data_IF_726007370204
#
_entry.id   IF_726007370204
#
_cell.length_a   1.000
_cell.length_b   1.000
_cell.length_c   1.000
_cell.angle_alpha   90.00
_cell.angle_beta   90.00
_cell.angle_gamma   90.00
#
_symmetry.space_group_name_H-M   'P 1'
#
loop_
_entity.id
_entity.type
_entity.pdbx_description
1 polymer ?
#
# COMPACT_ATOMS: atom_id res chain seq x y z
N UNK A 1 6.30 6.40 14.74
CA UNK A 1 6.04 7.95 14.27
C UNK A 1 5.24 8.04 12.52
N UNK A 2 4.53 8.94 12.05
CA UNK A 2 3.84 8.85 10.88
C UNK A 2 5.26 9.66 10.01
N UNK A 3 5.66 9.04 8.83
CA UNK A 3 6.62 9.45 8.38
C UNK A 3 5.99 10.69 7.74
N UNK A 4 6.73 11.52 7.14
CA UNK A 4 5.70 12.81 6.53
C UNK A 4 7.02 13.32 5.64
N UNK A 5 6.76 14.15 4.65
CA UNK A 5 7.72 14.70 3.19
C UNK A 5 7.69 16.29 3.18
N UNK A 6 8.87 16.90 3.12
CA UNK A 6 8.85 18.58 2.59
C UNK A 6 7.71 18.62 1.30
N UNK A 7 7.40 19.87 0.81
CA UNK A 7 7.00 19.95 -0.42
C UNK A 7 8.02 19.78 -1.55
N UNK A 8 9.27 19.94 -1.19
CA UNK A 8 10.32 19.28 -1.91
C UNK A 8 10.84 17.99 -2.23
N UNK A 9 10.52 17.31 -1.66
CA UNK A 9 10.43 15.76 -1.36
C UNK A 9 9.18 15.28 -2.57
N UNK A 10 7.97 15.70 -2.24
CA UNK A 10 6.82 15.34 -2.81
C UNK A 10 6.97 15.47 -4.11
N UNK A 11 7.65 16.67 -4.75
CA UNK A 11 7.59 17.38 -5.75
C UNK A 11 8.26 16.57 -6.99
N UNK A 12 9.69 15.94 -6.03
CA UNK A 12 10.74 15.09 -6.74
C UNK A 12 9.36 13.47 -7.22
N UNK A 13 8.97 13.34 -6.04
CA UNK A 13 8.42 11.42 -6.44
C UNK A 13 7.91 12.08 -7.11
N UNK A 14 6.97 12.81 -7.47
CA UNK A 14 6.05 12.39 -8.17
C UNK A 14 6.23 13.40 -9.84
N UNK A 15 7.36 14.00 -10.15
CA UNK A 15 7.68 14.71 -11.14
C UNK A 15 7.39 15.62 -11.16
N UNK A 16 7.37 17.12 -10.19
CA UNK A 16 5.97 17.97 -10.32
C UNK A 16 7.54 19.04 -10.21
N UNK A 17 7.05 20.48 -9.81
CA UNK A 17 7.46 21.92 -9.45
C UNK A 17 7.45 21.91 -8.14
N UNK A 18 8.33 22.31 -7.65
CA UNK A 18 8.36 22.22 -5.79
C UNK A 18 7.28 23.31 -5.80
N UNK A 19 7.23 24.33 -6.70
CA UNK A 19 6.33 25.42 -6.34
C UNK A 19 4.37 25.04 -6.73
N UNK A 20 4.35 24.08 -7.72
CA UNK A 20 3.18 23.36 -7.44
C UNK A 20 2.10 22.83 -6.69
N UNK A 21 3.83 22.05 -5.55
CA UNK A 21 3.15 21.23 -4.66
C UNK A 21 3.44 22.37 -3.52
N UNK A 22 3.51 23.78 -3.34
CA UNK A 22 3.44 24.99 -2.91
C UNK A 22 2.08 25.17 -2.43
N UNK A 23 1.52 25.35 -3.94
CA UNK A 23 0.05 25.83 -4.35
C UNK A 23 -1.06 25.03 -3.81
N UNK A 24 -1.00 23.68 -3.91
CA UNK A 24 -1.68 22.52 -3.62
C UNK A 24 -2.07 22.73 -2.33
N UNK A 25 -0.70 22.76 -1.55
CA UNK A 25 -0.83 23.12 0.09
C UNK A 25 -1.83 24.51 0.49
N UNK A 26 -1.59 25.52 -0.07
CA UNK A 26 -2.06 27.06 0.13
C UNK A 26 -3.15 27.05 -0.59
N UNK A 27 -3.82 26.07 -1.42
CA UNK A 27 -5.26 25.73 -1.68
C UNK A 27 -5.97 24.79 -0.93
N UNK A 28 -5.40 24.39 -0.17
CA UNK A 28 -5.91 23.03 1.02
C UNK A 28 -6.73 21.64 0.06
N UNK A 29 -5.83 21.54 -0.90
CA UNK A 29 -5.54 20.12 -1.24
C UNK A 29 -4.46 19.10 -1.10
N UNK A 30 -3.71 19.82 -1.06
CA UNK A 30 -3.24 18.78 0.49
C UNK A 30 -2.64 19.39 1.82
N UNK A 31 -3.54 18.51 2.72
CA UNK A 31 -3.23 18.51 4.13
C UNK A 31 -1.73 18.61 4.78
N UNK A 32 -1.24 19.98 5.55
CA UNK A 32 0.18 20.32 5.51
C UNK A 32 0.13 20.73 6.91
N UNK A 33 1.05 20.45 8.13
CA UNK A 33 1.51 20.46 9.02
C UNK A 33 3.06 21.96 8.68
N UNK A 34 2.96 22.77 9.84
CA UNK A 34 4.04 23.34 9.98
C UNK A 34 5.04 23.12 11.07
N UNK A 35 6.24 22.75 11.08
CA UNK A 35 7.42 22.54 12.42
C UNK A 35 7.47 24.09 12.69
N UNK A 36 8.24 24.00 13.94
CA UNK A 36 8.09 25.14 14.97
C UNK A 36 8.99 26.34 13.70
N UNK A 37 9.84 25.98 13.18
CA UNK A 37 10.36 26.71 11.97
C UNK A 37 9.97 27.35 11.25
N UNK A 38 8.85 26.88 10.73
CA UNK A 38 7.95 27.69 9.53
C UNK A 38 7.79 26.49 8.36
N UNK A 39 8.52 25.09 8.17
CA UNK A 39 8.54 24.79 7.40
C UNK A 39 7.62 23.65 7.13
N UNK A 40 7.35 23.69 6.03
CA UNK A 40 5.76 22.85 5.46
C UNK A 40 6.21 21.31 5.87
N UNK A 41 5.09 20.76 6.01
CA UNK A 41 5.37 19.22 6.28
C UNK A 41 4.03 18.43 6.36
N UNK A 42 4.45 17.24 4.82
CA UNK A 42 3.02 16.91 5.01
C UNK A 42 3.02 15.38 5.29
N UNK A 43 2.13 14.76 6.00
CA UNK A 43 2.14 13.45 6.32
C UNK A 43 1.70 12.33 5.28
N UNK A 44 2.61 11.41 5.48
CA UNK A 44 2.62 10.23 4.37
C UNK A 44 0.49 9.89 3.49
N UNK A 45 0.26 10.02 4.63
CA UNK A 45 -1.31 9.60 4.57
C UNK A 45 -1.85 10.49 3.55
N UNK A 46 -1.94 12.30 3.72
CA UNK A 46 -2.11 12.84 3.01
C UNK A 46 -1.55 12.85 1.68
N UNK A 47 -0.56 12.45 1.55
CA UNK A 47 0.48 12.14 0.24
C UNK A 47 -0.29 10.72 -0.84
N UNK A 48 -0.53 10.53 -0.08
CA UNK A 48 -1.40 8.73 -0.89
C UNK A 48 -3.05 8.79 -0.98
N UNK A 49 -3.54 9.97 -0.19
CA UNK A 49 -4.92 10.43 -0.46
C UNK A 49 -5.05 11.62 -1.86
N UNK A 50 -4.32 12.61 -1.69
CA UNK A 50 -3.80 13.01 -2.52
C UNK A 50 -3.20 12.52 -4.30
N UNK A 51 -2.73 11.28 -4.21
CA UNK A 51 -2.27 10.65 -5.01
C UNK A 51 -3.51 9.91 -5.83
N UNK A 52 -4.11 9.39 -4.84
CA UNK A 52 -5.29 8.34 -5.11
C UNK A 52 -6.40 9.26 -5.75
N UNK A 53 -6.89 10.47 -5.35
CA UNK A 53 -7.62 11.37 -5.69
C UNK A 53 -7.33 12.37 -6.87
N UNK A 54 -6.11 12.12 -7.29
CA UNK A 54 -5.67 12.88 -8.77
C UNK A 54 -5.05 12.25 -9.71
N UNK A 55 -4.61 10.69 -9.33
CA UNK A 55 -3.79 10.12 -10.35
C UNK A 55 -2.74 10.30 -10.70
N UNK A 56 -2.10 11.61 -9.70
CA UNK A 56 -0.72 11.49 -10.45
C UNK A 56 0.33 10.12 -10.24
N UNK A 57 1.21 10.42 -10.91
CA UNK A 57 2.17 8.77 -11.47
C UNK A 57 3.11 9.47 -10.42
N UNK A 58 3.69 7.80 -9.82
CA UNK A 58 4.70 8.36 -8.39
C UNK A 58 6.31 7.94 -9.57
N UNK A 59 6.97 8.93 -9.88
CA UNK A 59 7.74 8.66 -10.60
C UNK A 59 9.22 8.08 -9.82
N UNK A 60 9.16 8.51 -8.26
CA UNK A 60 10.42 8.13 -7.54
C UNK A 60 9.49 8.05 -6.08
N UNK A 61 9.12 6.49 -5.89
CA UNK A 61 8.01 5.88 -4.55
C UNK A 61 9.43 6.06 -3.39
N UNK A 62 10.39 5.57 -3.58
CA UNK A 62 11.72 5.51 -2.20
C UNK A 62 12.05 6.73 -1.56
N UNK A 63 11.21 8.12 -2.20
CA UNK A 63 11.27 9.35 -1.47
C UNK A 63 10.36 9.17 -0.58
N UNK A 64 9.17 8.57 -1.02
CA UNK A 64 7.95 8.85 -0.11
C UNK A 64 8.09 7.32 1.01
N UNK A 65 9.30 6.59 0.71
CA UNK A 65 9.43 5.03 2.01
C UNK A 65 7.69 4.37 1.39
N UNK A 66 7.90 4.11 0.30
CA UNK A 66 7.14 3.31 -0.87
C UNK A 66 7.97 2.56 -1.20
N UNK A 67 7.51 1.20 -1.52
CA UNK A 67 7.90 -0.20 -2.25
C UNK A 67 8.67 0.83 -4.06
N UNK A 68 9.51 0.26 -3.96
CA UNK A 68 10.17 0.88 -5.75
C UNK A 68 9.54 0.33 -7.01
N UNK A 69 9.03 -0.43 -6.55
CA UNK A 69 8.25 -1.01 -7.70
C UNK A 69 7.02 -0.46 -8.12
N UNK A 70 6.10 0.41 -6.80
CA UNK A 70 5.20 1.02 -7.08
C UNK A 70 5.30 2.12 -7.86
N UNK A 71 3.93 2.55 -8.71
CA UNK A 71 4.04 3.34 -9.99
C UNK A 71 4.36 2.46 -11.13
N UNK A 72 5.61 1.49 -11.61
CA UNK A 72 5.81 0.83 -12.41
C UNK A 72 5.10 0.47 -13.72
N UNK A 73 4.30 -0.76 -12.79
CA UNK A 73 3.08 -2.08 -12.85
C UNK A 73 1.90 -1.15 -12.27
N UNK A 74 0.84 -1.31 -13.61
CA UNK A 74 -0.53 -1.81 -13.01
C UNK A 74 -1.33 -2.97 -12.88
N UNK A 75 -2.17 -3.27 -11.87
CA UNK A 75 -2.36 -4.63 -12.03
C UNK A 75 -4.10 -4.70 -12.23
N UNK A 76 -4.33 -5.91 -13.24
CA UNK A 76 -6.36 -5.90 -13.07
C UNK A 76 -6.39 -6.59 -11.84
N UNK A 77 -7.51 -7.02 -11.13
CA UNK A 77 -7.80 -7.83 -10.27
C UNK A 77 -7.26 -9.22 -10.08
N UNK A 78 -7.09 -9.89 -11.16
CA UNK A 78 -6.96 -11.28 -11.83
C UNK A 78 -5.37 -11.51 -11.44
N UNK A 79 -4.55 -10.08 -12.17
CA UNK A 79 -3.09 -10.56 -12.03
C UNK A 79 -2.08 -9.99 -10.29
N UNK A 80 -3.68 -9.24 -10.00
CA UNK A 80 -2.96 -8.78 -8.27
C UNK A 80 -3.04 -10.49 -7.49
N UNK A 81 -3.77 -10.98 -8.01
CA UNK A 81 -4.12 -11.91 -7.11
C UNK A 81 -2.98 -13.10 -7.27
N UNK A 82 -2.86 -13.49 -8.47
CA UNK A 82 -1.78 -14.26 -8.83
C UNK A 82 -0.25 -13.66 -8.57
N UNK A 83 0.04 -12.46 -8.83
CA UNK A 83 0.71 -12.14 -8.24
C UNK A 83 1.45 -11.74 -6.81
N UNK A 84 0.43 -11.30 -6.14
CA UNK A 84 0.14 -11.39 -4.88
C UNK A 84 0.70 -12.87 -3.98
N UNK A 85 -0.50 -13.96 -4.62
CA UNK A 85 -0.01 -15.33 -3.88
C UNK A 85 1.55 -15.41 -4.26
N UNK A 86 2.29 -15.49 -5.43
CA UNK A 86 3.42 -15.40 -5.75
C UNK A 86 4.28 -15.03 -4.90
N UNK A 87 4.18 -13.53 -4.53
CA UNK A 87 4.50 -12.90 -3.66
C UNK A 87 4.57 -13.35 -2.42
N UNK A 88 3.50 -13.73 -1.62
CA UNK A 88 3.15 -14.26 -0.24
C UNK A 88 4.32 -15.71 -0.19
N UNK A 89 4.19 -16.41 -0.97
CA UNK A 89 4.67 -18.07 -1.27
C UNK A 89 6.38 -17.97 -1.26
N UNK A 90 6.65 -16.70 -1.88
CA UNK A 90 8.20 -16.38 -2.35
C UNK A 90 8.93 -15.12 -1.14
N UNK A 91 8.32 -15.33 0.03
CA UNK A 91 8.67 -14.21 0.70
C UNK A 91 9.47 -12.48 0.48
N UNK A 92 8.44 -12.33 -0.75
CA UNK A 92 8.76 -11.10 -0.89
C UNK A 92 7.69 -10.08 -0.39
N UNK A 93 7.45 -9.27 0.32
CA UNK A 93 7.16 -8.81 1.23
C UNK A 93 6.96 -7.13 0.41
N UNK A 94 8.29 -6.56 -0.03
CA UNK A 94 7.95 -5.31 -0.67
C UNK A 94 7.00 -5.89 -1.90
N UNK A 95 7.15 -6.49 -3.03
CA UNK A 95 6.06 -6.90 -3.99
C UNK A 95 4.58 -7.02 -3.29
N UNK A 96 4.12 -7.80 -2.42
CA UNK A 96 2.91 -7.68 -1.59
C UNK A 96 2.97 -6.83 -1.17
N UNK A 97 3.77 -5.31 -0.93
CA UNK A 97 3.17 -4.24 -0.73
C UNK A 97 2.60 -3.50 -1.77
N UNK A 98 3.62 -2.92 -2.47
CA UNK A 98 3.46 -2.50 -4.09
C UNK A 98 2.14 -3.32 -4.45
N UNK A 99 2.12 -4.41 -4.92
CA UNK A 99 0.63 -4.58 -5.20
C UNK A 99 -0.32 -4.33 -4.21
N UNK A 100 -0.80 -4.23 -3.32
CA UNK A 100 -1.64 -3.85 -2.03
C UNK A 100 -1.55 -2.17 -2.12
N UNK A 101 -0.72 -1.27 -2.56
CA UNK A 101 -1.07 -0.05 -2.42
C UNK A 101 -1.17 0.40 -3.62
N UNK A 102 -0.74 -0.46 -4.84
CA UNK A 102 -1.17 -0.06 -6.13
C UNK A 102 -2.76 -0.14 -6.57
N UNK A 103 -3.21 -1.16 -5.69
CA UNK A 103 -5.02 -1.25 -6.08
C UNK A 103 -5.19 -0.14 -5.08
N UNK A 104 -4.67 -0.07 -3.87
CA UNK A 104 -5.82 1.15 -3.02
C UNK A 104 -5.80 2.75 -3.94
N UNK A 105 -4.61 3.10 -4.16
CA UNK A 105 -4.17 3.77 -5.41
C UNK A 105 -5.25 3.93 -6.76
N UNK A 106 -5.17 3.17 -7.26
CA UNK A 106 -6.13 2.86 -8.22
C UNK A 106 -7.52 2.81 -8.24
N UNK A 107 -8.14 3.26 -6.93
CA UNK A 107 -9.27 3.57 -6.30
C UNK A 107 -10.27 2.28 -5.84
N UNK A 108 -9.59 0.90 -5.86
CA UNK A 108 -9.80 0.06 -4.96
C UNK A 108 -10.34 -0.06 -4.11
N UNK A 109 -11.95 -0.30 -3.47
CA UNK A 109 -12.40 -0.12 -2.37
C UNK A 109 -11.51 -0.77 -1.28
N UNK A 110 -11.29 -0.68 -0.24
CA UNK A 110 -10.59 -1.54 1.02
C UNK A 110 -11.41 -2.65 1.23
N UNK A 111 -12.71 -3.14 0.80
CA UNK A 111 -13.63 -3.93 1.50
C UNK A 111 -13.02 -5.35 0.08
N UNK A 112 -13.13 -4.82 -1.29
CA UNK A 112 -13.13 -5.36 -2.40
C UNK A 112 -11.39 -6.02 -2.36
N UNK A 113 -10.46 -5.49 -1.79
CA UNK A 113 -8.91 -5.61 -1.56
C UNK A 113 -8.73 -6.83 -0.85
N UNK A 114 -10.10 -6.67 0.43
CA UNK A 114 -9.27 -7.88 1.75
C UNK A 114 -10.73 -9.10 0.95
N UNK A 115 -12.14 -9.12 1.16
CA UNK A 115 -13.47 -9.84 0.68
C UNK A 115 -12.97 -10.87 -0.78
N UNK A 116 -12.55 -10.01 -1.57
CA UNK A 116 -11.96 -10.37 -3.22
C UNK A 116 -10.75 -10.66 -2.98
N UNK A 117 -9.48 -10.05 -2.89
CA UNK A 117 -8.47 -10.28 -3.82
C UNK A 117 -7.88 -10.84 -2.68
N UNK A 118 -7.89 -10.58 -1.36
CA UNK A 118 -6.95 -11.18 -0.23
C UNK A 118 -7.68 -12.88 0.11
N UNK A 119 -8.55 -12.32 0.26
CA UNK A 119 -9.24 -13.48 0.63
C UNK A 119 -8.94 -15.45 -0.83
N UNK A 120 -9.50 -14.50 -2.05
CA UNK A 120 -9.00 -15.64 -2.90
C UNK A 120 -7.94 -15.86 -3.24
N UNK A 121 -6.59 -15.18 -2.61
CA UNK A 121 -5.34 -15.52 -2.57
C UNK A 121 -5.02 -16.64 -1.54
N UNK A 122 -5.59 -16.49 -0.46
CA UNK A 122 -5.75 -17.73 0.31
C UNK A 122 -6.74 -18.93 0.68
N UNK A 123 -7.97 -18.56 -0.16
CA UNK A 123 -8.24 -19.61 -0.99
C UNK A 123 -7.47 -20.59 -1.87
N UNK A 124 -6.76 -20.12 -2.69
CA UNK A 124 -5.70 -20.68 -3.28
C UNK A 124 -4.93 -21.61 -3.02
N UNK A 125 -4.13 -20.61 -1.74
CA UNK A 125 -3.30 -21.16 -1.15
C UNK A 125 -3.50 -22.31 -0.64
N UNK A 126 -4.93 -22.30 0.25
CA UNK A 126 -5.11 -23.97 0.84
C UNK A 126 -5.63 -24.89 -0.15
N UNK A 127 -6.26 -24.64 -1.30
CA UNK A 127 -6.27 -25.54 -2.27
C UNK A 127 -5.14 -26.29 -2.77
N UNK A 128 -4.40 -25.19 -2.95
CA UNK A 128 -2.71 -25.71 -3.96
C UNK A 128 -2.28 -27.05 -2.55
N UNK A 129 -2.21 -26.18 -0.80
CA UNK A 129 -2.02 -27.22 0.16
C UNK A 129 -2.61 -28.50 0.13
N UNK A 130 -3.93 -29.01 -0.32
CA UNK A 130 -4.90 -29.47 -0.42
C UNK A 130 -4.20 -30.61 -1.14
N UNK A 131 -4.07 -29.97 -2.09
CA UNK A 131 -3.15 -31.36 -3.58
C UNK A 131 -1.69 -31.20 -3.30
N UNK A 132 -0.90 -30.86 -2.23
CA UNK A 132 0.49 -31.16 -1.52
C UNK A 132 1.45 -30.66 -2.62
N UNK A 133 0.88 -29.44 -3.09
CA UNK A 133 1.63 -28.35 -4.13
C UNK A 133 2.30 -27.35 -2.81
N UNK A 134 2.02 -26.77 -1.94
CA UNK A 134 2.58 -26.30 -0.94
C UNK A 134 2.45 -26.96 0.36
N UNK A 135 3.49 -26.71 1.01
CA UNK A 135 3.69 -27.27 2.58
C UNK A 135 3.37 -26.54 3.77
N UNK A 136 3.03 -27.22 4.07
CA UNK A 136 2.75 -26.32 5.59
C UNK A 136 2.76 -24.97 6.49
N UNK A 137 4.49 -25.04 6.05
CA UNK A 137 5.17 -24.06 6.75
C UNK A 137 4.87 -22.80 6.08
N UNK A 138 4.91 -23.22 4.34
CA UNK A 138 4.96 -21.93 3.13
C UNK A 138 3.38 -21.30 3.46
N UNK A 139 2.34 -21.96 3.76
CA UNK A 139 1.09 -21.54 4.08
C UNK A 139 1.17 -20.61 5.40
N UNK A 140 2.26 -20.86 6.34
CA UNK A 140 2.12 -20.17 7.44
C UNK A 140 2.91 -18.95 7.54
N UNK A 141 4.22 -19.18 6.62
CA UNK A 141 4.89 -17.89 5.81
C UNK A 141 4.19 -17.07 5.33
N UNK A 142 3.36 -17.48 4.68
CA UNK A 142 2.33 -16.65 3.15
C UNK A 142 1.30 -15.77 4.49
N UNK A 143 0.73 -16.52 5.70
CA UNK A 143 0.04 -15.61 6.36
C UNK A 143 0.70 -14.86 7.36
N UNK A 144 2.06 -14.95 7.54
CA UNK A 144 2.70 -13.95 8.26
C UNK A 144 3.64 -13.00 7.95
N UNK A 145 3.74 -12.88 6.04
CA UNK A 145 3.91 -12.20 5.21
C UNK A 145 2.84 -11.22 5.22
N UNK A 146 1.59 -11.66 4.78
CA UNK A 146 0.47 -10.84 4.39
C UNK A 146 0.12 -9.84 5.97
N UNK A 147 0.41 -10.56 7.11
CA UNK A 147 -0.30 -10.29 8.36
C UNK A 147 0.90 -8.78 8.30
N UNK A 148 2.72 -8.82 7.95
CA UNK A 148 3.09 -7.43 8.50
C UNK A 148 2.92 -6.31 6.96
N UNK A 149 2.81 -7.19 5.44
CA UNK A 149 2.19 -5.84 4.89
C UNK A 149 1.07 -5.31 4.95
N UNK A 150 0.03 -5.90 5.74
CA UNK A 150 -1.12 -5.49 5.31
C UNK A 150 -0.98 -4.02 7.48
N UNK A 151 -0.03 -4.47 7.92
CA UNK A 151 0.39 -3.70 9.07
C UNK A 151 1.07 -2.67 8.64
N UNK A 152 2.10 -2.25 7.72
CA UNK A 152 3.16 -1.36 7.09
C UNK A 152 1.76 -0.84 5.91
N UNK A 153 0.93 -1.40 5.38
CA UNK A 153 -0.06 -0.43 4.66
C UNK A 153 -0.78 0.33 5.59
N UNK A 154 -1.39 -0.58 6.60
CA UNK A 154 -2.36 0.25 7.52
C UNK A 154 -1.71 1.50 8.46
N UNK A 155 -0.36 1.37 8.85
CA UNK A 155 0.67 2.35 9.12
C UNK A 155 0.85 3.58 7.79
N UNK A 156 0.80 3.25 6.67
CA UNK A 156 0.86 4.56 5.46
C UNK A 156 -0.21 5.19 5.35
N UNK A 157 -1.39 4.46 5.78
CA UNK A 157 -2.82 4.72 5.46
C UNK A 157 -3.50 5.71 6.55
N UNK A 158 -2.95 5.33 7.67
CA UNK A 158 -3.36 5.64 8.74
C UNK A 158 -4.57 5.03 8.97
N UNK A 159 -5.34 4.05 8.49
CA UNK A 159 -6.55 3.52 8.19
C UNK A 159 -6.87 2.57 9.57
N UNK A 160 -7.60 3.15 10.28
CA UNK A 160 -8.10 2.72 11.54
C UNK A 160 -9.11 1.13 11.20
N UNK A 161 -9.84 1.12 10.25
CA UNK A 161 -10.91 0.08 9.81
C UNK A 161 -9.87 -0.98 9.52
N UNK A 162 -8.85 -1.09 8.64
CA UNK A 162 -7.81 -2.35 8.63
C UNK A 162 -7.68 -2.83 9.57
N UNK A 163 -7.76 -2.76 10.73
CA UNK A 163 -6.91 -3.02 12.00
C UNK A 163 -8.01 -4.41 12.49
N UNK A 164 -9.41 -3.98 12.25
CA UNK A 164 -10.77 -4.76 12.57
C UNK A 164 -10.57 -6.17 11.64
N UNK A 165 -10.88 -5.76 10.34
CA UNK A 165 -10.78 -6.69 9.41
C UNK A 165 -9.23 -7.71 9.29
N UNK A 166 -7.93 -7.21 9.65
CA UNK A 166 -6.93 -8.35 10.02
C UNK A 166 -7.34 -9.29 11.15
N UNK A 167 -7.98 -8.45 12.30
CA UNK A 167 -8.17 -9.18 13.18
C UNK A 167 -9.07 -11.03 12.98
N UNK A 168 -10.41 -10.21 11.96
CA UNK A 168 -11.33 -11.02 11.99
C UNK A 168 -10.82 -12.17 11.05
N UNK A 169 -10.10 -11.61 9.83
CA UNK A 169 -9.64 -13.19 9.01
C UNK A 169 -8.47 -14.28 9.31
N UNK A 170 -7.74 -13.32 10.18
CA UNK A 170 -7.12 -14.34 11.31
C UNK A 170 -7.45 -15.02 12.32
N UNK A 171 -9.05 -15.21 12.61
CA UNK A 171 -9.11 -16.18 13.54
C UNK A 171 -9.65 -16.87 12.98
N UNK A 172 -9.77 -17.20 11.60
CA UNK A 172 -10.43 -18.44 10.71
C UNK A 172 -10.47 -19.08 10.43
N UNK A 173 -8.49 -18.97 10.41
CA UNK A 173 -7.62 -20.42 9.91
C UNK A 173 -7.26 -21.27 10.85
#
# INVERSE_FOLDING_TARGET
>A
MAKSVSPKQLARAIGVSESSVKRWCDDGVIDTSYTPGGHRKIEIDQVLQFLRNTKHAIADPEILGLPSMLGKQTWSTQEAVEQLQDALLKNNEELALAIIMGLFLSDIPISVLFDEIISTVFERIGNEWDCQNVEIYQERQACQICRRTLERFRVLTQNKKIQLVARLSLIHI
#
